data_IF_999291330356
#
_entry.id   IF_999291330356
#
_cell.length_a   1.000
_cell.length_b   1.000
_cell.length_c   1.000
_cell.angle_alpha   90.00
_cell.angle_beta   90.00
_cell.angle_gamma   90.00
#
_symmetry.space_group_name_H-M   'P 1'
#
loop_
_entity.id
_entity.type
_entity.pdbx_description
1 polymer ?
#
# COMPACT_ATOMS: atom_id res chain seq x y z
N UNK A 1 -9.67 -18.04 7.38
CA UNK A 1 -8.37 -17.67 6.85
C UNK A 1 -9.16 -16.00 6.51
N UNK A 2 -8.25 -14.95 7.87
CA UNK A 2 -8.48 -13.53 7.52
C UNK A 2 -7.97 -12.85 6.49
N UNK A 3 -7.58 -13.10 5.13
CA UNK A 3 -6.75 -12.63 4.03
C UNK A 3 -7.54 -13.53 2.90
N UNK A 4 -8.29 -12.56 2.42
CA UNK A 4 -8.31 -12.97 0.84
C UNK A 4 -7.50 -12.47 0.09
N UNK A 5 -7.36 -13.46 -1.27
CA UNK A 5 -6.38 -13.68 -1.95
C UNK A 5 -4.51 -13.18 -1.61
N UNK A 6 -4.25 -13.65 -0.61
CA UNK A 6 -2.94 -13.72 -0.17
C UNK A 6 -2.11 -13.95 -1.30
N UNK A 7 -1.08 -13.19 -1.98
CA UNK A 7 0.01 -13.84 -2.89
C UNK A 7 1.32 -14.17 -1.80
N UNK A 8 1.85 -14.76 -3.13
CA UNK A 8 3.10 -15.53 -2.42
C UNK A 8 4.20 -13.99 -2.25
N UNK A 9 4.25 -12.87 -3.32
CA UNK A 9 4.79 -11.94 -2.82
C UNK A 9 4.70 -11.23 -1.65
N UNK A 10 3.09 -10.71 -1.16
CA UNK A 10 2.63 -10.83 0.06
C UNK A 10 3.32 -11.89 1.52
N UNK A 11 3.35 -12.69 0.90
CA UNK A 11 3.59 -13.90 2.24
C UNK A 11 5.12 -13.47 2.43
N UNK A 12 5.86 -13.43 1.58
CA UNK A 12 7.07 -13.25 1.67
C UNK A 12 7.72 -11.83 2.19
N UNK A 13 6.67 -10.80 1.79
CA UNK A 13 6.85 -9.81 2.62
C UNK A 13 6.99 -9.73 4.00
N UNK A 14 5.48 -9.99 4.40
CA UNK A 14 5.40 -10.12 5.56
C UNK A 14 6.54 -10.76 6.48
N UNK A 15 6.80 -12.33 5.80
CA UNK A 15 7.90 -13.09 6.28
C UNK A 15 9.11 -12.73 6.47
N UNK A 16 9.35 -11.53 5.58
CA UNK A 16 10.49 -10.51 5.78
C UNK A 16 10.60 -9.38 6.44
N UNK A 17 9.04 -9.01 6.99
CA UNK A 17 8.79 -7.91 8.10
C UNK A 17 9.59 -8.60 9.21
N UNK A 18 9.99 -7.33 9.93
CA UNK A 18 10.03 -7.92 11.32
C UNK A 18 8.68 -7.38 12.12
N UNK A 19 8.81 -8.16 13.24
CA UNK A 19 7.32 -8.22 13.91
C UNK A 19 7.22 -7.39 14.62
N UNK A 20 8.60 -6.17 15.36
CA UNK A 20 8.74 -5.11 15.62
C UNK A 20 7.76 -4.06 15.08
N UNK A 21 7.05 -3.30 15.86
CA UNK A 21 5.83 -2.53 15.73
C UNK A 21 4.45 -2.86 15.29
N UNK A 22 4.33 -4.36 14.75
CA UNK A 22 3.00 -4.92 14.79
C UNK A 22 1.97 -4.83 15.89
N UNK A 23 0.59 -4.46 15.84
CA UNK A 23 -0.22 -4.25 16.80
C UNK A 23 -0.20 -5.74 17.58
N UNK A 24 -0.51 -5.23 19.12
CA UNK A 24 -0.67 -6.42 20.01
C UNK A 24 -2.12 -7.26 19.87
N UNK A 25 -2.90 -6.88 18.93
CA UNK A 25 -4.03 -7.73 18.51
C UNK A 25 -3.73 -8.65 17.35
N UNK A 26 -3.43 -7.87 16.28
CA UNK A 26 -2.64 -9.14 15.13
C UNK A 26 -1.61 -10.20 15.81
N UNK A 27 -0.76 -10.08 16.98
CA UNK A 27 -0.30 -11.05 17.49
C UNK A 27 -1.31 -11.91 18.42
N UNK A 28 -2.31 -11.50 18.96
CA UNK A 28 -3.16 -12.18 19.68
C UNK A 28 -4.06 -13.28 19.28
N UNK A 29 -4.37 -12.62 17.95
CA UNK A 29 -5.77 -13.06 16.65
C UNK A 29 -4.43 -14.35 16.35
N UNK A 30 -3.67 -14.27 15.77
CA UNK A 30 -2.16 -15.54 15.45
C UNK A 30 -2.63 -16.69 16.67
N UNK A 31 -2.17 -16.15 17.94
CA UNK A 31 -2.22 -17.00 19.82
C UNK A 31 -3.57 -17.39 19.16
N UNK A 32 -5.05 -17.10 19.34
CA UNK A 32 -6.31 -17.51 19.49
C UNK A 32 -6.92 -18.26 18.48
N UNK A 33 -5.97 -18.13 17.02
CA UNK A 33 -6.47 -19.20 15.58
C UNK A 33 -5.39 -20.69 15.60
N UNK A 34 -3.72 -20.19 15.94
CA UNK A 34 -2.94 -21.28 15.89
C UNK A 34 -2.78 -22.01 17.29
N UNK A 35 -3.04 -21.36 18.73
CA UNK A 35 -2.98 -22.58 19.94
C UNK A 35 -3.91 -23.56 19.97
N UNK A 36 -5.25 -23.50 20.05
CA UNK A 36 -6.61 -23.85 19.80
C UNK A 36 -5.63 -25.30 19.06
N UNK A 37 -5.82 -25.48 17.87
CA UNK A 37 -5.22 -25.80 16.67
C UNK A 37 -4.11 -26.86 16.70
N UNK A 38 -2.87 -26.68 17.35
CA UNK A 38 -2.03 -27.21 18.28
C UNK A 38 -2.60 -27.93 19.33
N UNK A 39 -3.15 -27.13 20.30
CA UNK A 39 -3.83 -28.21 21.58
C UNK A 39 -4.53 -29.18 20.93
N UNK A 40 -5.50 -29.21 19.89
CA UNK A 40 -6.08 -30.39 19.29
C UNK A 40 -5.31 -31.02 18.63
N UNK A 41 -3.78 -30.83 18.22
CA UNK A 41 -3.09 -31.93 17.69
C UNK A 41 -2.19 -32.82 19.12
N UNK A 42 -1.88 -31.83 19.68
CA UNK A 42 -0.99 -32.64 20.62
C UNK A 42 -2.17 -33.80 21.46
N UNK A 43 -3.55 -33.01 22.03
CA UNK A 43 -4.71 -33.87 21.81
C UNK A 43 -4.87 -35.49 21.02
N UNK A 44 -4.92 -34.87 20.09
CA UNK A 44 -5.10 -36.52 19.10
C UNK A 44 -4.15 -36.93 19.38
N UNK A 45 -2.90 -36.89 18.95
CA UNK A 45 -1.23 -37.83 19.60
C UNK A 45 -1.69 -37.90 20.64
N UNK A 46 -1.57 -37.53 21.89
CA UNK A 46 -2.41 -38.68 23.52
C UNK A 46 -3.22 -39.51 23.34
N UNK A 47 -4.41 -39.49 22.69
CA UNK A 47 -5.39 -40.22 22.38
C UNK A 47 -4.98 -41.26 21.59
N UNK A 48 -4.49 -41.37 20.16
CA UNK A 48 -3.26 -42.17 19.71
C UNK A 48 -2.43 -43.05 20.56
N UNK A 49 -1.84 -42.24 21.02
CA UNK A 49 -0.56 -43.30 22.07
C UNK A 49 -2.02 -44.22 23.16
N UNK A 50 -2.38 -43.66 23.74
CA UNK A 50 -2.99 -43.81 24.84
C UNK A 50 -4.00 -45.36 24.27
N UNK A 51 -4.75 -45.03 23.37
CA UNK A 51 -4.82 -46.16 22.26
C UNK A 51 -4.27 -47.56 22.13
N UNK A 52 -3.04 -46.76 21.46
CA UNK A 52 -2.00 -47.89 21.19
C UNK A 52 -1.30 -48.87 22.16
N UNK A 53 -1.63 -48.67 23.62
CA UNK A 53 -1.27 -49.34 24.65
C UNK A 53 -1.77 -50.36 24.78
N UNK A 54 -3.07 -50.70 24.58
CA UNK A 54 -4.23 -51.56 24.69
C UNK A 54 -3.80 -53.42 24.21
N UNK A 55 -3.38 -53.31 23.29
CA UNK A 55 -2.59 -54.36 22.56
C UNK A 55 -1.67 -54.62 21.32
N UNK A 56 -0.60 -55.46 21.22
CA UNK A 56 0.31 -55.47 20.30
C UNK A 56 -0.33 -55.53 18.75
N UNK A 57 -1.54 -56.25 18.46
CA UNK A 57 -1.95 -55.89 16.79
C UNK A 57 -2.77 -54.57 16.67
N UNK A 58 -3.85 -54.14 18.10
CA UNK A 58 -4.29 -52.29 18.18
C UNK A 58 -3.49 -51.42 18.29
N UNK A 59 -2.10 -51.87 18.95
CA UNK A 59 -1.02 -51.09 18.07
C UNK A 59 -0.51 -50.70 17.01
N UNK A 60 0.07 -51.75 16.04
CA UNK A 60 0.29 -51.91 15.30
C UNK A 60 -0.72 -51.23 14.36
N UNK A 61 -1.98 -51.46 14.00
CA UNK A 61 -2.82 -50.73 13.25
C UNK A 61 -3.06 -49.40 13.61
N UNK A 62 -3.11 -48.74 14.71
CA UNK A 62 -3.44 -47.76 15.12
C UNK A 62 -1.65 -46.65 14.83
N UNK A 63 -0.61 -47.41 15.15
CA UNK A 63 0.40 -46.61 14.17
C UNK A 63 0.11 -46.38 13.29
N UNK A 64 -0.03 -47.23 12.61
CA UNK A 64 -0.28 -47.62 10.91
C UNK A 64 -1.15 -46.07 10.30
N UNK A 65 -2.06 -46.30 11.08
CA UNK A 65 -3.17 -45.75 10.91
C UNK A 65 -3.27 -44.02 11.08
N UNK A 66 -2.15 -43.48 12.40
CA UNK A 66 -2.05 -42.82 12.62
C UNK A 66 -1.02 -41.97 11.64
N UNK A 67 0.24 -42.32 11.36
CA UNK A 67 1.36 -42.17 10.35
C UNK A 67 1.05 -42.13 9.35
N UNK A 68 -0.29 -42.91 8.46
CA UNK A 68 -1.01 -42.76 6.84
C UNK A 68 -1.95 -41.18 7.18
N UNK A 69 -2.76 -41.83 8.33
CA UNK A 69 -3.50 -40.12 8.59
C UNK A 69 -2.54 -39.05 8.76
N UNK A 70 -1.61 -38.81 9.61
CA UNK A 70 -1.20 -37.86 9.63
C UNK A 70 -0.46 -37.30 7.97
N UNK A 71 0.39 -38.05 7.78
CA UNK A 71 0.95 -38.22 5.92
C UNK A 71 -0.19 -37.48 5.18
N UNK A 72 -1.55 -38.21 5.10
CA UNK A 72 -2.49 -37.71 3.95
C UNK A 72 -2.56 -35.99 4.30
N UNK A 73 -3.25 -35.95 6.21
CA UNK A 73 -3.30 -34.05 6.06
C UNK A 73 -2.16 -33.26 5.92
N UNK A 74 -0.39 -33.83 6.07
CA UNK A 74 0.52 -32.93 5.74
C UNK A 74 0.71 -32.61 4.15
N UNK A 75 0.13 -33.88 3.63
CA UNK A 75 0.05 -33.63 1.69
C UNK A 75 -0.97 -32.71 1.43
N UNK A 76 -2.25 -32.97 2.06
CA UNK A 76 -3.64 -32.19 1.90
C UNK A 76 -3.28 -30.67 2.01
N UNK A 77 -2.49 -30.38 3.18
CA UNK A 77 -2.63 -29.33 3.39
C UNK A 77 -1.56 -28.54 2.67
N UNK A 78 -0.35 -28.90 2.72
CA UNK A 78 0.79 -28.50 1.53
C UNK A 78 0.35 -28.14 0.26
N UNK A 79 -0.51 -29.35 -0.09
CA UNK A 79 -1.06 -29.10 -1.37
C UNK A 79 -1.91 -27.98 -1.73
N UNK A 80 -2.66 -27.75 -0.33
CA UNK A 80 -3.84 -26.60 -0.81
C UNK A 80 -3.04 -25.35 -0.73
N UNK A 81 -2.05 -25.45 0.45
CA UNK A 81 -1.01 -23.71 0.60
C UNK A 81 -0.63 -23.84 -1.30
N UNK A 82 -0.27 -24.66 -1.60
CA UNK A 82 0.47 -24.60 -3.07
C UNK A 82 -0.57 -24.11 -3.93
N UNK A 83 -1.76 -24.27 -4.49
CA UNK A 83 -2.32 -24.12 -4.73
C UNK A 83 -2.97 -23.10 -4.93
N UNK A 84 -3.22 -22.30 -3.57
CA UNK A 84 -3.80 -20.97 -2.78
C UNK A 84 -3.03 -19.66 -3.20
N UNK A 85 -1.51 -20.28 -3.00
CA UNK A 85 -0.06 -19.40 -2.78
C UNK A 85 0.17 -19.34 -4.33
N UNK A 86 -0.09 -19.74 -5.63
CA UNK A 86 0.12 -20.40 -7.10
C UNK A 86 1.67 -20.28 -6.76
N UNK A 87 1.93 -21.61 -5.44
CA UNK A 87 3.63 -21.04 -5.43
C UNK A 87 4.13 -21.82 -6.97
N UNK A 88 3.73 -22.30 -7.64
CA UNK A 88 4.42 -23.47 -8.91
C UNK A 88 4.70 -21.90 -9.73
N UNK A 89 3.64 -20.88 -9.85
CA UNK A 89 3.81 -19.32 -10.80
C UNK A 89 5.04 -19.23 -10.38
N UNK A 90 4.90 -18.64 -8.79
CA UNK A 90 6.14 -17.87 -8.21
C UNK A 90 7.39 -18.25 -8.41
N UNK A 91 7.53 -19.61 -8.10
CA UNK A 91 9.04 -20.27 -8.62
C UNK A 91 9.51 -20.27 -10.27
N UNK A 92 8.44 -20.75 -10.99
CA UNK A 92 9.00 -20.12 -12.41
C UNK A 92 9.13 -18.72 -12.77
N UNK A 93 8.19 -17.91 -11.85
CA UNK A 93 8.51 -16.47 -12.58
C UNK A 93 9.72 -15.83 -12.20
N UNK A 94 10.17 -16.65 -10.70
CA UNK A 94 11.62 -16.16 -10.24
C UNK A 94 12.71 -16.81 -10.94
N UNK A 95 12.32 -17.73 -11.92
CA UNK A 95 13.86 -18.88 -12.71
C UNK A 95 13.47 -17.90 -14.21
N UNK A 96 12.40 -17.13 -14.40
CA UNK A 96 12.20 -16.48 -16.10
C UNK A 96 12.93 -15.38 -16.06
N UNK A 97 13.88 -14.86 -16.47
CA UNK A 97 14.24 -13.49 -16.45
C UNK A 97 13.24 -12.84 -17.82
N UNK A 98 13.30 -11.42 -17.42
CA UNK A 98 12.61 -10.47 -18.13
C UNK A 98 13.08 -9.17 -18.41
N UNK A 99 12.82 -8.98 -20.37
CA UNK A 99 13.61 -7.26 -19.68
C UNK A 99 12.19 -6.47 -19.49
N UNK A 100 10.97 -7.27 -19.42
CA UNK A 100 9.92 -5.90 -19.10
C UNK A 100 10.48 -4.77 -18.89
N UNK A 101 10.71 -4.97 -17.66
CA UNK A 101 11.03 -3.91 -16.65
C UNK A 101 12.11 -2.95 -17.51
N UNK A 102 12.83 -2.63 -17.56
CA UNK A 102 14.07 -2.67 -18.29
C UNK A 102 13.74 -1.47 -19.84
N UNK A 103 13.06 -2.96 -20.15
CA UNK A 103 12.52 -1.74 -21.58
C UNK A 103 11.35 -0.98 -21.49
N UNK A 104 10.51 -1.22 -20.24
CA UNK A 104 9.88 -0.24 -20.47
C UNK A 104 9.67 0.82 -19.06
N UNK A 105 11.14 0.85 -18.35
CA UNK A 105 11.67 2.19 -17.58
C UNK A 105 11.94 3.41 -18.35
N UNK A 106 10.90 4.32 -18.01
CA UNK A 106 11.36 5.43 -18.40
C UNK A 106 12.40 6.65 -17.12
N UNK A 107 13.31 6.28 -17.25
CA UNK A 107 14.74 6.44 -16.25
C UNK A 107 14.56 7.82 -15.81
N UNK A 108 14.27 8.39 -14.37
CA UNK A 108 13.86 9.43 -13.90
C UNK A 108 14.92 10.80 -13.84
N UNK A 109 16.14 9.95 -14.13
CA UNK A 109 17.52 10.96 -14.05
C UNK A 109 17.99 11.32 -15.17
N UNK A 110 17.38 10.45 -16.20
CA UNK A 110 17.55 10.88 -18.03
C UNK A 110 16.59 11.87 -18.34
N UNK A 111 15.25 11.53 -18.02
CA UNK A 111 13.91 12.27 -18.62
C UNK A 111 14.56 13.98 -17.91
N UNK A 112 13.94 14.48 -18.66
CA UNK A 112 13.88 16.35 -18.39
C UNK A 112 12.56 16.76 -17.75
N UNK A 113 12.27 16.51 -16.49
CA UNK A 113 11.28 17.46 -16.07
C UNK A 113 11.84 19.02 -15.54
N UNK A 114 10.43 20.25 -16.03
CA UNK A 114 10.54 21.17 -16.00
C UNK A 114 9.40 21.90 -15.05
N UNK A 115 9.98 22.19 -13.79
CA UNK A 115 9.02 23.00 -12.63
C UNK A 115 8.90 24.08 -13.36
N UNK A 116 7.40 25.10 -12.92
CA UNK A 116 7.38 25.90 -12.96
C UNK A 116 8.32 26.79 -11.93
N UNK A 117 8.21 28.06 -12.34
CA UNK A 117 9.19 28.70 -11.46
C UNK A 117 8.63 29.24 -10.37
N UNK A 118 7.15 29.41 -9.79
CA UNK A 118 6.83 29.22 -8.32
C UNK A 118 6.08 27.93 -8.53
N UNK A 119 6.84 27.11 -7.81
CA UNK A 119 6.43 25.98 -7.26
C UNK A 119 5.42 25.94 -6.13
N UNK A 120 4.41 24.78 -6.25
CA UNK A 120 3.40 24.45 -5.74
C UNK A 120 3.77 23.50 -4.21
N UNK A 121 3.50 23.76 -3.68
CA UNK A 121 4.02 22.57 -2.08
C UNK A 121 2.37 21.26 -2.76
N UNK A 122 2.96 20.32 -2.39
CA UNK A 122 1.93 18.95 -2.10
C UNK A 122 2.19 18.27 -0.87
N UNK A 123 0.91 18.50 -0.70
CA UNK A 123 0.30 17.55 0.13
C UNK A 123 -0.15 16.09 -0.15
N UNK A 124 0.63 14.85 -0.07
CA UNK A 124 0.35 13.80 -0.48
C UNK A 124 -0.62 12.90 0.48
N UNK A 125 -1.58 12.26 0.76
CA UNK A 125 -2.02 11.43 1.49
C UNK A 125 -2.11 9.96 0.95
N UNK A 126 -1.92 9.26 1.44
CA UNK A 126 -2.25 7.71 1.41
C UNK A 126 -3.35 7.28 2.42
N UNK A 127 -4.31 6.79 2.15
CA UNK A 127 -5.33 6.38 2.52
C UNK A 127 -5.54 4.74 2.98
N UNK A 128 -5.04 4.45 4.40
CA UNK A 128 -5.02 2.98 4.76
C UNK A 128 -6.51 2.52 3.87
N UNK A 129 -6.49 1.25 3.05
CA UNK A 129 -7.09 0.23 2.74
C UNK A 129 -8.05 1.19 1.69
N UNK A 130 -8.62 2.26 1.06
CA UNK A 130 -9.68 3.33 0.93
C UNK A 130 -9.85 2.72 -0.60
N UNK A 131 -10.70 2.21 -0.92
CA UNK A 131 -10.95 1.88 -2.03
C UNK A 131 -12.65 2.64 -2.83
N UNK A 132 -12.81 2.70 -3.79
CA UNK A 132 -14.10 3.44 -4.49
C UNK A 132 -14.98 1.67 -4.49
N UNK A 133 -14.46 0.59 -4.25
CA UNK A 133 -15.45 -0.19 -3.58
C UNK A 133 -16.53 0.44 -2.49
N UNK A 134 -16.11 1.18 -1.64
CA UNK A 134 -16.82 1.68 -0.33
C UNK A 134 -18.03 2.67 -0.69
N UNK A 135 -18.05 2.89 -2.75
CA UNK A 135 -19.15 3.74 -2.65
C UNK A 135 -20.15 2.84 -3.39
N UNK A 136 -21.24 3.37 -2.97
CA UNK A 136 -22.46 3.14 -3.88
C UNK A 136 -22.51 2.94 -5.22
N UNK A 137 -23.26 1.70 -5.60
CA UNK A 137 -23.34 0.85 -7.02
C UNK A 137 -23.67 2.08 -8.05
N UNK A 138 -24.72 2.85 -7.58
CA UNK A 138 -25.08 4.23 -8.46
C UNK A 138 -24.57 5.22 -8.72
N UNK A 139 -23.35 4.97 -7.80
CA UNK A 139 -22.25 6.63 -8.59
C UNK A 139 -20.70 5.92 -8.95
N UNK A 140 -20.82 4.19 -9.05
CA UNK A 140 -19.29 3.36 -9.64
C UNK A 140 -18.40 2.55 -8.52
N UNK A 141 -18.93 2.74 -7.06
CA UNK A 141 -19.09 1.85 -5.93
C UNK A 141 -19.29 0.20 -6.34
N UNK A 142 -18.98 -0.68 -5.45
CA UNK A 142 -19.34 -2.07 -4.96
C UNK A 142 -20.18 -2.58 -4.59
N UNK A 143 -20.23 -1.28 -3.71
CA UNK A 143 -21.61 -1.61 -2.14
C UNK A 143 -22.71 -1.25 -2.77
N UNK A 144 -24.44 -1.69 -1.93
CA UNK A 144 -25.50 -1.28 -1.97
C UNK A 144 -26.04 0.37 -1.39
N UNK A 145 -24.91 0.83 -0.68
CA UNK A 145 -25.09 2.10 0.20
C UNK A 145 -23.50 2.34 0.33
N UNK A 146 -23.41 3.74 0.37
CA UNK A 146 -22.19 4.94 0.11
C UNK A 146 -21.50 4.62 1.67
N UNK A 147 -20.88 4.12 1.80
CA UNK A 147 -19.96 4.09 2.71
C UNK A 147 -18.89 5.58 3.40
N UNK A 148 -18.65 5.64 2.30
CA UNK A 148 -17.77 6.96 2.28
C UNK A 148 -18.13 8.07 1.28
N UNK A 149 -19.42 8.76 1.92
CA UNK A 149 -20.41 9.96 1.05
C UNK A 149 -19.32 11.16 0.52
N UNK A 150 -18.70 11.63 1.89
CA UNK A 150 -17.96 12.90 1.83
C UNK A 150 -16.68 12.48 0.73
N UNK A 151 -16.18 11.73 1.02
CA UNK A 151 -14.68 11.11 0.21
C UNK A 151 -15.62 11.38 -1.43
N UNK A 152 -16.94 10.52 -1.92
CA UNK A 152 -17.53 10.17 -3.24
C UNK A 152 -17.37 11.59 -3.50
N UNK A 153 -18.20 12.61 -2.78
CA UNK A 153 -18.48 13.82 -2.89
C UNK A 153 -17.41 14.69 -2.97
N UNK A 154 -16.01 14.84 -2.89
CA UNK A 154 -14.68 15.49 -3.15
C UNK A 154 -14.39 14.65 -4.25
N UNK A 155 -14.83 13.66 -4.92
CA UNK A 155 -13.89 12.99 -6.18
C UNK A 155 -14.91 13.67 -6.75
N UNK A 156 -16.01 13.46 -6.76
CA UNK A 156 -16.85 14.66 -7.73
C UNK A 156 -16.21 15.60 -8.16
N UNK A 157 -16.21 16.59 -7.38
CA UNK A 157 -15.85 17.72 -6.88
C UNK A 157 -14.43 17.95 -7.74
N UNK A 158 -13.57 17.20 -7.83
CA UNK A 158 -12.32 17.57 -8.36
C UNK A 158 -12.00 16.38 -9.63
N UNK A 159 -10.25 16.15 -9.95
CA UNK A 159 -10.08 15.02 -10.48
C UNK A 159 -10.12 13.46 -10.16
N UNK A 160 -10.58 12.70 -10.21
CA UNK A 160 -10.54 11.74 -10.31
C UNK A 160 -10.87 10.61 -11.37
N UNK A 161 -9.41 10.01 -11.71
CA UNK A 161 -9.08 9.01 -12.62
C UNK A 161 -9.81 7.79 -12.27
N UNK A 162 -10.69 7.25 -13.56
CA UNK A 162 -11.47 6.40 -13.29
C UNK A 162 -11.25 5.10 -14.65
N UNK A 163 -11.51 4.02 -14.11
CA UNK A 163 -11.61 3.20 -15.55
C UNK A 163 -13.08 2.84 -16.55
N UNK A 164 -13.61 3.56 -15.72
CA UNK A 164 -15.27 3.54 -15.89
C UNK A 164 -15.60 5.44 -16.45
N UNK A 165 -17.04 5.00 -16.68
CA UNK A 165 -17.56 6.67 -17.21
C UNK A 165 -18.14 6.89 -15.35
N UNK A 166 -18.30 6.28 -14.40
CA UNK A 166 -18.47 6.69 -13.35
C UNK A 166 -17.24 7.01 -12.23
N UNK A 167 -17.36 6.97 -10.87
CA UNK A 167 -16.53 7.16 -10.04
C UNK A 167 -15.47 6.06 -10.21
N UNK A 168 -14.40 5.95 -10.16
CA UNK A 168 -13.75 4.33 -10.34
C UNK A 168 -12.27 4.98 -9.58
N UNK A 169 -11.49 3.60 -9.32
CA UNK A 169 -10.39 3.61 -8.91
C UNK A 169 -8.82 3.76 -9.80
N UNK A 170 -7.59 3.20 -9.22
CA UNK A 170 -6.44 2.96 -9.90
C UNK A 170 -6.33 1.62 -9.03
N UNK A 171 -5.51 0.96 -10.06
CA UNK A 171 -5.80 -0.46 -9.81
C UNK A 171 -4.05 -1.27 -9.48
N UNK A 172 -3.96 -1.59 -7.73
CA UNK A 172 -2.77 -2.34 -7.54
C UNK A 172 -2.59 -3.14 -8.34
N UNK A 173 -0.99 -3.32 -8.64
CA UNK A 173 0.01 -3.87 -9.14
C UNK A 173 0.72 -5.34 -8.00
N UNK A 174 1.13 -6.25 -8.91
CA UNK A 174 1.70 -6.93 -7.94
C UNK A 174 3.17 -6.31 -7.65
N UNK A 175 3.31 -6.66 -6.00
CA UNK A 175 4.07 -5.66 -5.51
C UNK A 175 3.88 -4.27 -5.27
N UNK A 176 2.72 -4.17 -5.33
CA UNK A 176 1.76 -2.56 -4.49
C UNK A 176 0.68 -3.21 -3.45
N UNK A 177 0.34 -4.22 -3.30
CA UNK A 177 -0.93 -4.60 -2.56
C UNK A 177 -1.15 -5.14 -0.91
N UNK A 178 0.26 -3.92 -0.61
CA UNK A 178 0.22 -3.85 0.98
C UNK A 178 0.99 -2.27 1.03
N UNK A 179 0.75 -1.61 2.17
CA UNK A 179 1.12 -0.39 2.56
C UNK A 179 2.26 -0.07 1.82
N UNK A 180 3.98 -0.91 2.21
CA UNK A 180 4.69 -0.48 1.85
C UNK A 180 5.15 -0.94 0.61
N UNK A 181 4.83 -1.59 0.17
CA UNK A 181 4.48 -2.43 -1.61
C UNK A 181 3.74 -0.84 -2.50
N UNK A 182 3.01 -0.45 -1.51
CA UNK A 182 2.06 1.33 -2.51
C UNK A 182 2.65 1.98 -1.85
N UNK A 183 3.24 2.50 -1.19
CA UNK A 183 3.88 3.74 -0.86
C UNK A 183 5.35 3.62 -1.98
N UNK A 184 5.69 2.24 -2.83
CA UNK A 184 7.01 1.96 -3.17
C UNK A 184 6.43 3.00 -4.85
N UNK A 185 5.70 1.95 -5.26
CA UNK A 185 4.89 2.05 -6.35
C UNK A 185 4.24 3.41 -6.80
N UNK A 186 3.95 4.14 -5.81
CA UNK A 186 3.11 5.32 -5.97
C UNK A 186 4.53 6.58 -5.88
N UNK A 187 5.39 6.36 -5.60
CA UNK A 187 6.34 7.37 -5.64
C UNK A 187 8.09 6.65 -6.21
N UNK A 188 7.89 5.82 -7.35
CA UNK A 188 8.99 5.18 -7.79
C UNK A 188 8.49 5.05 -8.89
N UNK A 189 7.00 5.03 -9.17
CA UNK A 189 6.89 3.86 -10.99
C UNK A 189 7.46 2.38 -10.67
N UNK A 190 7.39 1.59 -9.85
CA UNK A 190 7.97 0.76 -9.62
C UNK A 190 7.54 -0.43 -8.68
N UNK A 191 7.30 -1.49 -8.70
CA UNK A 191 6.71 -2.62 -7.79
C UNK A 191 7.40 -2.93 -6.94
N UNK A 192 7.29 -2.80 -5.64
CA UNK A 192 8.52 -3.46 -4.28
C UNK A 192 8.57 -4.96 -4.56
N UNK A 193 9.16 -6.04 -4.84
CA UNK A 193 9.71 -6.93 -4.80
C UNK A 193 11.00 -7.64 -3.78
N UNK A 194 10.27 -8.44 -3.36
CA UNK A 194 11.14 -9.16 -2.20
C UNK A 194 11.06 -10.36 -2.79
N UNK A 195 11.90 -11.08 -2.58
CA UNK A 195 12.96 -12.46 -3.10
C UNK A 195 13.29 -13.37 -1.64
N UNK A 196 12.61 -14.63 -1.33
CA UNK A 196 12.90 -15.19 -0.32
C UNK A 196 13.95 -15.31 -0.39
N UNK A 197 15.05 -15.45 -1.35
CA UNK A 197 16.61 -15.35 -1.28
C UNK A 197 17.21 -13.74 -0.55
N UNK A 198 16.50 -12.96 -0.83
CA UNK A 198 16.63 -11.68 0.42
C UNK A 198 17.18 -12.01 1.30
N UNK A 199 18.03 -10.66 1.75
CA UNK A 199 17.74 -10.45 3.46
C UNK A 199 16.34 -9.74 4.07
N UNK A 200 16.44 -10.03 5.20
CA UNK A 200 15.35 -9.57 5.67
C UNK A 200 15.41 -8.16 5.98
N UNK A 201 14.03 -7.65 5.48
CA UNK A 201 13.96 -6.14 5.57
C UNK A 201 14.66 -5.84 7.32
N UNK A 202 15.08 -5.11 6.89
CA UNK A 202 15.86 -4.66 8.64
C UNK A 202 16.70 -3.03 8.33
N UNK A 203 16.85 -2.69 9.63
CA UNK A 203 17.29 -1.30 9.56
C UNK A 203 18.41 -0.71 8.51
N UNK A 204 19.04 -1.74 7.82
CA UNK A 204 20.37 -1.34 7.88
C UNK A 204 19.78 -1.97 5.81
N UNK A 205 18.70 -2.43 5.34
CA UNK A 205 18.23 -2.58 4.00
C UNK A 205 17.93 -1.44 3.38
N UNK A 206 18.09 -0.75 2.72
CA UNK A 206 17.96 0.07 1.79
C UNK A 206 17.19 -0.37 0.75
N UNK A 207 15.40 0.08 0.66
CA UNK A 207 14.56 -0.46 -0.27
C UNK A 207 15.17 0.27 -1.90
N UNK A 208 15.07 -0.32 -3.11
CA UNK A 208 15.06 0.39 -3.85
C UNK A 208 16.49 1.37 -3.90
N UNK A 209 17.69 1.16 -3.13
CA UNK A 209 18.40 2.75 -3.28
C UNK A 209 19.01 3.18 -4.71
N UNK A 210 18.81 2.86 -5.44
CA UNK A 210 19.52 3.36 -7.16
C UNK A 210 17.76 4.13 -8.08
N UNK A 211 16.60 3.48 -7.41
CA UNK A 211 15.82 4.16 -8.05
C UNK A 211 15.78 5.62 -7.96
N UNK A 212 15.11 6.53 -8.34
CA UNK A 212 14.66 7.66 -8.70
C UNK A 212 13.01 8.49 -7.73
N UNK A 213 12.68 8.54 -6.87
CA UNK A 213 11.46 8.93 -6.85
C UNK A 213 11.01 10.33 -6.31
N UNK A 214 9.74 10.60 -6.25
CA UNK A 214 8.88 11.91 -5.90
C UNK A 214 9.88 12.95 -4.93
N UNK A 215 10.05 12.23 -4.23
CA UNK A 215 10.76 12.61 -2.80
C UNK A 215 12.65 13.20 -3.32
N UNK A 216 13.38 12.47 -4.16
CA UNK A 216 14.49 12.81 -4.72
C UNK A 216 14.47 14.02 -5.57
N UNK A 217 13.38 13.95 -6.54
CA UNK A 217 13.10 14.68 -7.65
C UNK A 217 12.57 16.14 -6.83
N UNK A 218 11.83 16.35 -5.49
CA UNK A 218 11.03 17.36 -5.21
C UNK A 218 12.36 17.75 -4.21
N UNK A 219 13.44 17.40 -3.81
CA UNK A 219 14.54 17.23 -3.03
C UNK A 219 15.43 18.01 -3.54
N UNK A 220 15.90 17.74 -5.07
CA UNK A 220 16.43 18.44 -5.96
C UNK A 220 16.02 19.70 -6.15
N UNK A 221 14.37 19.58 -5.91
CA UNK A 221 13.92 21.17 -5.98
C UNK A 221 13.71 21.62 -4.91
N UNK A 222 14.70 22.22 -4.31
CA UNK A 222 14.65 22.29 -2.87
C UNK A 222 13.47 22.30 -1.83
N UNK A 223 12.30 21.66 -1.95
CA UNK A 223 10.96 21.13 -1.10
C UNK A 223 11.93 20.53 0.35
N UNK A 224 11.36 21.59 1.42
CA UNK A 224 11.37 20.84 2.63
C UNK A 224 9.87 19.23 2.92
N UNK A 225 10.56 18.15 3.16
CA UNK A 225 9.71 17.28 3.06
C UNK A 225 9.88 16.67 4.50
N UNK A 226 8.38 16.12 4.93
CA UNK A 226 8.24 15.57 5.73
C UNK A 226 6.88 14.35 5.62
N UNK A 227 6.96 13.15 6.27
CA UNK A 227 6.59 12.17 6.19
C UNK A 227 5.55 11.91 8.02
N UNK A 228 4.53 11.85 8.08
CA UNK A 228 3.64 12.00 9.56
C UNK A 228 2.79 10.46 9.26
N UNK A 229 2.86 9.83 9.97
CA UNK A 229 1.93 8.33 10.53
C UNK A 229 2.04 8.06 11.79
N UNK A 230 0.30 7.66 12.28
CA UNK A 230 0.68 6.95 13.80
C UNK A 230 1.14 5.86 14.36
N UNK A 231 1.93 5.12 13.27
CA UNK A 231 2.94 4.56 14.23
C UNK A 231 4.12 3.98 14.02
N UNK A 232 4.46 3.09 14.29
CA UNK A 232 6.56 3.05 14.57
C UNK A 232 6.59 3.18 12.48
N UNK A 233 7.88 4.12 12.88
CA UNK A 233 8.13 4.19 11.08
C UNK A 233 9.31 3.03 11.26
N UNK A 234 9.72 2.47 11.52
CA UNK A 234 10.66 0.98 11.18
C UNK A 234 9.73 0.29 10.70
N UNK A 235 8.56 -0.01 11.34
CA UNK A 235 7.54 -1.28 10.72
C UNK A 235 7.70 -1.35 8.79
N UNK A 236 8.26 -2.32 8.35
CA UNK A 236 8.34 -2.74 7.08
C UNK A 236 9.25 -1.75 6.25
N UNK A 237 10.54 -0.95 6.89
CA UNK A 237 11.60 0.01 6.58
C UNK A 237 10.81 1.12 5.93
N UNK A 238 9.43 1.64 6.38
CA UNK A 238 8.55 3.04 5.93
C UNK A 238 9.96 4.20 6.19
N UNK A 239 10.54 4.42 7.73
CA UNK A 239 11.29 5.33 7.40
C UNK A 239 12.70 5.45 6.94
N UNK A 240 13.31 4.06 6.89
CA UNK A 240 14.47 4.33 6.09
C UNK A 240 14.42 4.56 4.72
N UNK A 241 13.07 3.93 4.02
CA UNK A 241 12.94 4.60 2.53
C UNK A 241 12.72 5.78 2.50
N UNK A 242 11.81 6.66 3.00
CA UNK A 242 11.52 8.37 2.92
C UNK A 242 12.88 9.03 3.54
N UNK A 243 13.34 8.50 4.10
CA UNK A 243 14.84 9.01 4.85
C UNK A 243 16.03 8.96 3.90
N UNK A 244 16.16 7.65 2.99
CA UNK A 244 16.98 7.47 1.84
C UNK A 244 16.53 8.51 0.51
N UNK A 245 15.10 8.59 0.54
CA UNK A 245 14.60 9.22 -1.06
C UNK A 245 14.07 10.22 -0.40
N UNK A 246 14.62 11.22 -0.89
CA UNK A 246 14.42 12.97 -0.37
C UNK A 246 14.51 13.23 0.89
N UNK A 247 15.36 12.55 1.48
CA UNK A 247 15.67 13.35 2.97
C UNK A 247 14.53 13.55 4.03
N UNK A 248 13.17 12.86 3.95
CA UNK A 248 12.44 13.61 4.76
C UNK A 248 12.54 13.35 6.11
N UNK A 249 11.74 14.23 7.11
CA UNK A 249 11.80 14.33 8.57
C UNK A 249 10.79 13.30 8.61
N UNK A 250 11.13 12.40 9.46
CA UNK A 250 10.14 11.31 10.13
C UNK A 250 8.90 11.69 10.79
N UNK A 251 7.91 11.67 11.06
CA UNK A 251 7.13 12.05 12.13
C UNK A 251 6.13 10.99 12.62
N UNK A 252 6.61 10.00 13.32
CA UNK A 252 5.94 9.05 13.56
C UNK A 252 6.02 8.72 14.80
N UNK A 253 5.08 7.16 15.29
CA UNK A 253 4.64 7.43 16.92
C UNK A 253 5.83 8.04 18.14
N UNK A 254 6.81 7.58 17.84
CA UNK A 254 8.28 7.49 18.58
C UNK A 254 8.46 9.63 18.47
N UNK A 255 8.74 9.57 17.49
CA UNK A 255 8.83 11.07 17.17
C UNK A 255 7.61 11.97 18.27
N UNK A 256 6.34 11.89 17.89
CA UNK A 256 5.10 11.91 18.90
C UNK A 256 5.58 11.88 20.33
N UNK A 257 6.10 10.75 20.91
CA UNK A 257 6.48 10.57 22.17
C UNK A 257 7.27 11.38 22.65
N UNK A 258 8.14 11.34 22.36
CA UNK A 258 9.50 12.12 22.37
C UNK A 258 9.39 13.62 22.64
N UNK A 259 8.93 14.09 21.58
CA UNK A 259 8.06 15.66 21.30
C UNK A 259 6.74 16.06 22.32
N UNK A 260 6.40 14.96 22.99
CA UNK A 260 5.08 15.13 24.06
C UNK A 260 4.10 15.80 23.40
N UNK A 261 3.64 15.16 21.90
CA UNK A 261 2.34 15.46 21.69
C UNK A 261 1.32 14.27 22.20
N UNK A 262 1.79 13.47 22.27
CA UNK A 262 0.65 12.39 22.92
C UNK A 262 0.10 12.71 24.43
N UNK A 263 -0.94 12.26 24.33
CA UNK A 263 -1.24 12.65 25.98
C UNK A 263 -0.73 11.91 27.40
N UNK A 264 0.45 11.20 26.96
CA UNK A 264 1.26 10.65 28.39
C UNK A 264 2.11 9.97 27.03
N UNK A 265 3.69 9.32 27.56
CA UNK A 265 4.28 8.64 26.62
C UNK A 265 4.53 7.88 26.27
N UNK A 266 3.76 7.05 27.25
CA UNK A 266 2.82 5.52 26.86
C UNK A 266 1.92 5.34 26.19
N UNK A 267 0.94 6.06 25.78
CA UNK A 267 -0.24 6.45 24.64
C UNK A 267 -0.07 5.65 23.81
N UNK A 268 -0.76 4.72 23.89
CA UNK A 268 -0.59 3.88 22.44
C UNK A 268 -2.17 3.43 22.13
N UNK A 269 -3.06 3.47 20.77
CA UNK A 269 -3.88 2.48 20.78
C UNK A 269 -3.63 1.96 19.11
N UNK A 270 -4.53 0.86 19.31
CA UNK A 270 -3.97 -0.13 17.99
C UNK A 270 -2.58 -0.06 17.63
N UNK A 271 -2.52 0.26 16.48
CA UNK A 271 -1.12 0.84 16.08
C UNK A 271 -0.53 1.73 16.33
N UNK A 272 -0.70 2.91 17.37
CA UNK A 272 0.18 3.73 17.67
C UNK A 272 -0.25 4.70 18.30
N UNK A 273 -0.89 5.60 17.73
CA UNK A 273 -2.11 6.73 17.67
C UNK A 273 -3.36 6.98 16.54
N UNK A 274 -4.25 7.15 16.68
CA UNK A 274 -5.34 7.13 15.95
C UNK A 274 -5.22 8.63 14.72
N UNK A 275 -6.21 8.39 13.78
CA UNK A 275 -6.38 9.52 13.11
C UNK A 275 -6.71 10.62 13.80
N UNK A 276 -7.39 10.61 14.18
CA UNK A 276 -8.02 12.25 15.26
C UNK A 276 -7.05 12.81 15.14
N UNK A 277 -6.10 12.15 15.86
CA UNK A 277 -4.93 12.85 16.35
C UNK A 277 -3.84 13.19 15.16
N UNK A 278 -3.65 12.10 14.48
CA UNK A 278 -2.60 12.45 12.86
C UNK A 278 -3.38 13.45 12.63
N UNK A 279 -4.72 14.04 12.76
CA UNK A 279 -4.88 14.94 11.61
C UNK A 279 -4.91 16.34 12.45
N UNK A 280 -5.13 15.96 13.75
CA UNK A 280 -4.65 17.48 14.85
C UNK A 280 -2.94 17.79 14.78
N UNK A 281 -2.11 16.67 14.57
CA UNK A 281 -0.61 17.19 14.82
C UNK A 281 -0.19 17.69 12.89
N UNK A 282 -1.01 17.19 12.41
CA UNK A 282 -0.86 17.66 11.09
C UNK A 282 -1.16 19.26 10.53
N UNK A 283 -2.40 19.52 11.36
CA UNK A 283 -2.47 20.90 11.32
C UNK A 283 -1.43 21.85 11.88
N UNK A 284 -0.87 21.45 12.65
CA UNK A 284 0.20 22.13 13.36
C UNK A 284 0.78 22.30 12.92
N UNK A 285 1.54 21.02 12.01
CA UNK A 285 2.92 20.59 11.01
C UNK A 285 2.79 21.50 9.71
N UNK A 286 1.75 21.32 9.09
CA UNK A 286 1.10 22.27 8.27
C UNK A 286 1.10 23.67 8.29
N UNK A 287 0.63 24.20 9.41
CA UNK A 287 0.73 25.91 9.71
C UNK A 287 2.29 26.77 9.74
N UNK A 288 3.28 25.60 10.20
CA UNK A 288 4.79 25.90 10.39
C UNK A 288 5.03 25.63 9.33
N UNK A 289 4.91 24.37 8.36
CA UNK A 289 5.52 24.70 6.65
C UNK A 289 4.81 25.70 6.24
N UNK A 290 3.65 25.94 6.15
CA UNK A 290 2.99 26.97 5.19
C UNK A 290 3.35 28.18 5.72
N UNK A 291 3.84 28.66 6.76
CA UNK A 291 4.68 30.19 7.24
C UNK A 291 6.00 30.01 6.72
N UNK A 292 6.31 29.15 6.28
CA UNK A 292 8.07 29.26 5.41
C UNK A 292 8.01 29.37 4.52
N UNK A 293 9.35 29.71 3.93
CA UNK A 293 9.79 30.03 2.38
C UNK A 293 10.08 29.48 1.42
N UNK A 294 10.11 28.51 1.82
CA UNK A 294 10.61 26.85 0.82
C UNK A 294 8.92 26.87 0.28
N UNK A 295 8.86 25.90 -0.73
CA UNK A 295 8.19 24.29 -0.94
C UNK A 295 8.25 23.77 -0.34
N UNK A 296 7.29 22.89 0.26
CA UNK A 296 6.95 21.68 1.27
C UNK A 296 5.90 20.82 -0.02
N UNK A 297 6.90 19.61 1.26
CA UNK A 297 6.02 17.90 0.84
C UNK A 297 5.74 17.65 2.20
N UNK A 298 4.03 17.78 2.29
CA UNK A 298 3.88 16.90 3.31
C UNK A 298 3.02 15.59 3.16
N UNK A 299 3.89 14.74 3.18
CA UNK A 299 3.21 13.47 2.71
C UNK A 299 2.52 12.53 4.61
N UNK A 300 1.83 12.08 4.18
CA UNK A 300 0.97 11.45 5.47
C UNK A 300 0.61 9.75 5.18
N UNK A 301 0.40 9.21 6.33
CA UNK A 301 -0.18 7.95 6.20
C UNK A 301 -1.60 7.70 7.26
N UNK A 302 -2.83 7.46 6.98
CA UNK A 302 -4.05 7.05 7.66
C UNK A 302 -3.97 5.54 7.99
N UNK A 303 -4.58 5.48 9.04
CA UNK A 303 -4.60 3.92 10.02
C UNK A 303 -5.54 3.57 10.33
N UNK A 304 -6.51 3.82 10.73
CA UNK A 304 -8.17 3.75 11.36
C UNK A 304 -8.58 2.54 10.69
N UNK A 305 -8.36 2.80 9.54
CA UNK A 305 -9.28 1.70 8.11
C UNK A 305 -8.67 0.25 7.87
N UNK A 306 -6.86 0.36 8.74
CA UNK A 306 -6.50 -1.28 8.68
C UNK A 306 -7.39 -2.03 9.21
N UNK A 307 -7.34 -3.33 8.10
CA UNK A 307 -8.41 -4.49 8.60
C UNK A 307 -7.40 -5.18 9.97
N UNK A 308 -8.21 -5.75 10.92
CA UNK A 308 -9.70 -6.15 10.44
C UNK A 308 -10.55 -5.12 11.39
N UNK A 309 -11.80 -5.13 10.67
CA UNK A 309 -12.80 -4.19 11.43
C UNK A 309 -12.47 -2.74 11.47
N UNK A 310 -11.01 -2.78 11.59
CA UNK A 310 -11.08 -1.03 11.58
C UNK A 310 -10.65 -0.67 13.25
N UNK A 311 -10.21 0.39 13.43
CA UNK A 311 -10.47 1.16 14.80
C UNK A 311 -11.48 2.01 15.02
N UNK A 312 -12.43 1.21 15.91
CA UNK A 312 -13.57 2.61 15.83
C UNK A 312 -13.46 3.85 17.02
N UNK A 313 -12.44 4.74 16.38
CA UNK A 313 -12.62 6.32 17.72
C UNK A 313 -13.64 6.61 18.11
N UNK A 314 -13.47 7.62 18.54
CA UNK A 314 -14.33 8.27 19.92
C UNK A 314 -15.50 8.87 18.77
N UNK A 315 -15.06 9.01 17.99
CA UNK A 315 -15.39 9.96 16.86
C UNK A 315 -16.37 9.20 15.69
N UNK A 316 -16.47 7.93 15.46
CA UNK A 316 -17.61 6.95 14.81
C UNK A 316 -18.62 7.10 15.64
N UNK A 317 -19.60 6.78 14.63
CA UNK A 317 -20.93 6.51 14.64
C UNK A 317 -21.00 4.92 14.08
N UNK A 318 -22.53 4.81 14.86
CA UNK A 318 -23.20 3.38 14.37
C UNK A 318 -23.83 3.89 13.35
N UNK A 319 -23.41 3.79 12.13
CA UNK A 319 -24.13 4.16 11.21
C UNK A 319 -25.31 3.16 10.44
N UNK A 320 -24.06 1.90 10.28
CA UNK A 320 -24.09 1.10 9.24
C UNK A 320 -24.19 -0.26 9.95
N UNK A 321 -24.34 -0.64 11.05
CA UNK A 321 -24.68 -1.77 11.72
C UNK A 321 -23.67 -2.57 11.67
N UNK A 322 -22.46 -2.24 11.07
CA UNK A 322 -21.02 -3.00 10.88
C UNK A 322 -20.25 -2.24 10.85
N UNK A 323 -18.72 -2.66 11.93
CA UNK A 323 -18.23 -1.48 12.21
C UNK A 323 -16.76 -1.10 11.05
N UNK A 324 -16.45 -2.36 10.56
CA UNK A 324 -15.87 -1.81 8.80
C UNK A 324 -15.99 -0.70 8.39
N UNK A 325 -17.92 -0.50 8.10
CA UNK A 325 -18.34 0.40 7.60
C UNK A 325 -18.29 1.84 8.14
N UNK A 326 -18.35 1.67 9.71
CA UNK A 326 -18.51 3.00 10.78
C UNK A 326 -17.47 3.67 10.68
N UNK A 327 -16.10 2.76 10.72
CA UNK A 327 -14.83 3.28 10.47
C UNK A 327 -14.74 3.92 9.00
N UNK A 328 -15.11 3.46 7.97
CA UNK A 328 -14.79 3.67 6.78
C UNK A 328 -15.45 5.25 6.86
N UNK A 329 -16.88 5.08 7.00
CA UNK A 329 -17.33 6.41 7.08
C UNK A 329 -17.01 7.43 7.89
N UNK A 330 -16.44 7.26 9.31
CA UNK A 330 -15.72 8.18 10.12
C UNK A 330 -14.26 8.79 9.47
N UNK A 331 -13.57 7.56 8.89
CA UNK A 331 -12.48 8.09 7.86
C UNK A 331 -12.86 9.07 7.19
N UNK A 332 -13.60 8.82 5.97
CA UNK A 332 -14.21 9.61 5.13
C UNK A 332 -14.66 10.99 5.66
N UNK A 333 -15.01 10.99 6.61
CA UNK A 333 -15.36 12.48 7.26
C UNK A 333 -14.40 13.17 7.71
N UNK A 334 -13.25 12.36 8.80
CA UNK A 334 -12.66 12.98 9.23
C UNK A 334 -11.38 13.85 8.24
N UNK A 335 -11.09 12.97 7.06
CA UNK A 335 -10.51 13.17 5.52
C UNK A 335 -11.07 14.80 5.04
N UNK A 336 -12.20 14.38 4.98
CA UNK A 336 -12.84 15.69 4.23
C UNK A 336 -12.96 16.87 5.16
N UNK A 337 -13.23 17.00 6.40
CA UNK A 337 -12.82 18.17 7.37
C UNK A 337 -11.24 18.45 7.26
N UNK A 338 -10.63 17.45 7.54
CA UNK A 338 -9.11 17.92 6.95
C UNK A 338 -8.70 18.82 5.95
N UNK A 339 -9.39 18.49 4.70
CA UNK A 339 -9.06 18.96 3.46
C UNK A 339 -9.72 20.37 3.12
N UNK A 340 -10.75 20.43 3.89
CA UNK A 340 -11.75 21.16 3.69
C UNK A 340 -11.20 22.55 4.94
N UNK A 341 -10.29 22.44 6.04
CA UNK A 341 -9.39 22.92 6.86
C UNK A 341 -8.26 23.62 6.24
N UNK A 342 -7.84 22.48 5.49
CA UNK A 342 -6.64 23.15 4.41
C UNK A 342 -7.10 24.15 3.48
N UNK A 343 -8.11 23.67 2.80
CA UNK A 343 -8.70 24.91 1.91
C UNK A 343 -8.88 26.03 2.42
N UNK A 344 -8.81 26.56 3.49
CA UNK A 344 -8.91 27.51 4.56
C UNK A 344 -8.00 28.60 4.91
N UNK A 345 -6.54 27.55 4.85
CA UNK A 345 -5.45 28.37 4.93
C UNK A 345 -4.69 29.41 3.62
N UNK A 346 -3.98 29.92 3.96
CA UNK A 346 -3.07 30.97 3.14
C UNK A 346 -2.12 30.28 1.89
N UNK A 347 -1.69 29.53 2.74
CA UNK A 347 -1.00 28.14 1.47
C UNK A 347 -1.70 27.22 0.72
N UNK A 348 -3.01 26.99 0.76
CA UNK A 348 -3.61 26.27 -0.22
C UNK A 348 -4.19 26.73 -1.56
N UNK A 349 -3.82 28.50 -1.94
CA UNK A 349 -3.79 28.41 -2.98
C UNK A 349 -2.73 28.17 -3.98
N UNK A 350 -1.30 28.23 -3.42
CA UNK A 350 -0.38 27.43 -4.15
C UNK A 350 -0.28 25.61 -4.04
N UNK A 351 -1.16 24.99 -3.45
CA UNK A 351 -0.78 23.75 -3.21
C UNK A 351 -1.54 22.71 -3.65
N UNK A 352 -0.97 21.76 -3.91
CA UNK A 352 -1.77 20.77 -4.49
C UNK A 352 -1.89 19.63 -3.96
N UNK A 353 -3.19 18.87 -3.73
CA UNK A 353 -3.56 17.62 -2.47
C UNK A 353 -3.79 16.56 -3.64
N UNK A 354 -3.44 15.51 -3.14
CA UNK A 354 -2.85 14.14 -3.76
C UNK A 354 -3.98 13.33 -2.76
N UNK A 355 -5.04 12.86 -2.80
CA UNK A 355 -5.12 11.53 -2.06
C UNK A 355 -5.50 10.46 -2.71
N UNK A 356 -5.04 9.25 -2.11
CA UNK A 356 -4.87 8.05 -2.54
C UNK A 356 -4.87 6.61 -2.07
N UNK A 357 -5.77 5.84 -1.98
CA UNK A 357 -5.80 5.14 -1.20
C UNK A 357 -4.01 4.05 -1.40
N UNK A 358 -3.89 3.18 -0.46
CA UNK A 358 -2.69 2.80 -0.79
C UNK A 358 -2.78 1.38 -0.85
N UNK A 359 -3.67 0.22 -0.72
CA UNK A 359 -4.03 -0.76 -1.45
C UNK A 359 -5.80 -1.31 -1.44
N UNK A 360 -5.99 -2.51 -1.86
CA UNK A 360 -7.41 -3.11 -1.29
C UNK A 360 -7.46 -3.70 -0.17
N UNK A 361 -8.46 -3.49 0.99
CA UNK A 361 -8.20 -4.63 2.12
C UNK A 361 -8.18 -5.60 1.86
N UNK A 362 -7.70 -5.98 2.98
CA UNK A 362 -7.28 -7.57 3.45
C UNK A 362 -8.69 -8.15 4.09
N UNK A 363 -9.71 -7.68 4.68
CA UNK A 363 -10.78 -7.80 4.97
C UNK A 363 -11.25 -8.85 4.77
N UNK A 364 -11.51 -9.97 4.86
CA UNK A 364 -12.03 -10.95 3.92
C UNK A 364 -13.51 -11.21 3.85
N UNK A 365 -14.05 -10.39 4.62
CA UNK A 365 -15.83 -10.61 4.64
C UNK A 365 -16.25 -9.37 4.76
N UNK A 366 -15.72 -7.94 4.57
CA UNK A 366 -16.42 -6.46 4.26
C UNK A 366 -16.84 -7.12 2.84
N UNK A 367 -15.83 -6.98 1.72
CA UNK A 367 -15.82 -7.29 0.50
C UNK A 367 -16.54 -8.59 0.13
N UNK A 368 -17.29 -9.44 0.95
CA UNK A 368 -17.36 -10.36 0.23
C UNK A 368 -18.48 -10.92 -0.65
N UNK A 369 -19.29 -9.82 -0.69
CA UNK A 369 -20.82 -9.63 -1.19
C UNK A 369 -20.50 -8.91 -2.16
N UNK A 370 -19.45 -8.30 -2.69
CA UNK A 370 -19.09 -7.19 -4.05
C UNK A 370 -19.25 -8.62 -5.29
N UNK A 371 -20.03 -7.86 -6.16
CA UNK A 371 -19.56 -8.94 -7.58
C UNK A 371 -18.64 -9.18 -7.82
N UNK A 372 -18.38 -9.96 -8.08
CA UNK A 372 -16.62 -10.77 -9.30
C UNK A 372 -16.36 -10.25 -10.33
N UNK A 373 -17.45 -9.65 -10.79
CA UNK A 373 -17.58 -8.59 -11.80
C UNK A 373 -17.14 -7.24 -11.82
N UNK A 374 -17.27 -6.60 -10.63
CA UNK A 374 -16.76 -5.52 -10.49
C UNK A 374 -15.12 -5.66 -9.97
N UNK A 375 -14.27 -4.62 -10.57
CA UNK A 375 -12.71 -4.69 -10.59
C UNK A 375 -12.75 -3.77 -9.62
N UNK A 376 -12.03 -3.81 -8.30
CA UNK A 376 -11.97 -3.00 -7.08
C UNK A 376 -10.83 -2.40 -7.70
N UNK A 377 -10.80 -1.12 -7.25
CA UNK A 377 -9.28 -0.37 -7.44
C UNK A 377 -9.26 1.05 -6.14
N UNK A 378 -8.05 1.16 -6.23
CA UNK A 378 -7.66 2.14 -4.39
C UNK A 378 -8.40 3.78 -4.40
N UNK A 379 -9.22 3.94 -4.86
CA UNK A 379 -9.68 6.13 -4.54
C UNK A 379 -8.80 6.91 -4.80
N UNK A 380 -8.47 7.35 -5.94
CA UNK A 380 -8.03 8.52 -6.04
C UNK A 380 -8.48 9.69 -6.22
N UNK A 381 -8.11 11.15 -5.69
CA UNK A 381 -8.51 12.06 -5.82
C UNK A 381 -7.34 13.48 -6.07
N UNK A 382 -7.71 14.63 -7.16
CA UNK A 382 -5.97 15.44 -7.18
C UNK A 382 -7.32 16.80 -6.95
N UNK A 383 -6.79 17.45 -5.80
CA UNK A 383 -6.84 18.60 -5.04
C UNK A 383 -6.45 19.97 -5.64
N UNK A 384 -6.86 20.68 -6.48
CA UNK A 384 -6.00 21.98 -6.73
C UNK A 384 -4.65 22.18 -7.59
N UNK A 385 -4.76 20.94 -8.54
CA UNK A 385 -3.99 20.61 -9.51
C UNK A 385 -3.88 21.83 -10.85
N UNK A 386 -3.03 22.46 -11.05
CA UNK A 386 -2.48 23.60 -11.89
C UNK A 386 -3.15 22.91 -13.57
N UNK A 387 -3.07 21.70 -14.05
CA UNK A 387 -2.94 20.73 -14.85
C UNK A 387 -4.56 20.65 -15.23
N UNK A 388 -5.01 20.69 -16.34
CA UNK A 388 -6.34 19.97 -16.87
C UNK A 388 -5.82 18.48 -17.58
N UNK A 389 -6.53 17.78 -16.88
CA UNK A 389 -6.69 16.39 -17.49
C UNK A 389 -7.17 16.21 -19.16
N UNK A 390 -6.70 15.69 -20.02
CA UNK A 390 -7.17 15.12 -21.57
C UNK A 390 -8.34 14.64 -21.43
N UNK A 391 -8.22 13.49 -20.65
CA UNK A 391 -9.56 12.40 -20.03
C UNK A 391 -9.42 11.71 -18.77
N UNK A 392 -10.47 12.04 -17.68
CA UNK A 392 -10.00 11.45 -16.67
C UNK A 392 -11.15 9.86 -16.47
N UNK A 393 -12.00 9.63 -17.39
CA UNK A 393 -12.60 8.13 -17.16
C UNK A 393 -12.30 7.55 -18.39
N UNK A 394 -12.63 6.39 -18.22
CA UNK A 394 -12.28 5.09 -19.22
C UNK A 394 -10.91 5.05 -19.26
N UNK A 395 -9.89 5.18 -18.27
CA UNK A 395 -8.49 5.08 -18.42
C UNK A 395 -8.21 4.00 -17.38
N UNK A 396 -7.73 3.11 -17.64
CA UNK A 396 -7.14 1.79 -17.22
C UNK A 396 -5.55 2.17 -16.52
N UNK A 397 -5.69 2.68 -15.34
CA UNK A 397 -4.56 3.00 -14.59
C UNK A 397 -4.08 1.65 -13.52
N UNK A 398 -2.73 2.15 -13.18
CA UNK A 398 -1.96 1.51 -11.86
C UNK A 398 -1.65 2.15 -11.02
N UNK A 399 -1.55 1.29 -9.49
CA UNK A 399 -0.82 2.64 -8.65
C UNK A 399 0.18 3.23 -8.88
N UNK A 400 1.52 2.73 -10.07
CA UNK A 400 2.91 2.85 -10.81
C UNK A 400 2.53 4.31 -11.39
N UNK A 401 1.19 4.90 -12.13
CA UNK A 401 0.84 5.85 -12.89
C UNK A 401 1.30 7.05 -11.94
N UNK A 402 1.18 6.73 -10.52
CA UNK A 402 0.90 7.75 -9.63
C UNK A 402 2.11 8.62 -9.58
N UNK A 403 3.12 8.07 -9.97
CA UNK A 403 4.25 9.05 -9.44
C UNK A 403 4.51 9.97 -10.66
N UNK A 404 4.67 9.60 -12.03
CA UNK A 404 4.50 10.56 -13.06
C UNK A 404 2.94 11.77 -13.02
N UNK A 405 2.04 11.23 -12.46
CA UNK A 405 0.93 11.58 -12.22
C UNK A 405 1.08 13.18 -11.12
N UNK A 406 2.08 12.71 -10.31
CA UNK A 406 2.04 13.75 -8.72
C UNK A 406 2.99 14.31 -9.28
N UNK A 407 3.97 14.28 -10.29
CA UNK A 407 4.44 15.75 -10.98
C UNK A 407 3.81 16.18 -11.72
N UNK A 408 3.14 15.76 -12.78
CA UNK A 408 2.68 16.94 -13.50
C UNK A 408 1.58 17.20 -12.38
N UNK A 409 0.98 17.23 -11.88
CA UNK A 409 -0.05 17.19 -10.45
C UNK A 409 0.27 19.16 -9.86
N UNK A 410 1.78 18.77 -9.67
CA UNK A 410 2.66 20.11 -9.16
C UNK A 410 3.22 21.14 -10.72
N UNK A 411 2.34 21.14 -11.68
CA UNK A 411 2.47 21.98 -12.82
C UNK A 411 3.82 21.32 -13.59
N UNK A 412 4.74 20.08 -13.12
CA UNK A 412 5.77 19.87 -13.29
C UNK A 412 5.89 19.40 -15.13
N UNK A 413 6.30 19.85 -16.43
CA UNK A 413 6.13 19.14 -17.61
C UNK A 413 7.57 18.49 -17.66
N UNK A 414 6.86 16.57 -17.89
CA UNK A 414 7.51 15.12 -17.97
C UNK A 414 7.74 14.94 -19.30
N UNK A 415 9.44 15.27 -20.00
CA UNK A 415 9.34 14.97 -21.22
C UNK A 415 8.78 13.30 -21.23
N UNK A 416 8.05 13.34 -22.76
CA UNK A 416 7.31 12.14 -22.95
C UNK A 416 6.52 11.49 -21.55
N UNK A 417 5.96 12.42 -21.04
CA UNK A 417 5.14 11.74 -20.01
C UNK A 417 5.08 10.53 -19.19
N UNK A 418 6.33 9.79 -18.73
CA UNK A 418 6.25 8.62 -18.20
C UNK A 418 7.60 8.57 -17.12
N UNK A 419 7.63 8.10 -15.85
CA UNK A 419 8.54 8.43 -15.12
C UNK A 419 8.19 7.03 -14.54
N UNK A 420 9.50 5.79 -14.68
CA UNK A 420 9.51 4.65 -14.29
C UNK A 420 8.49 3.68 -15.04
N UNK A 421 8.06 2.87 -14.39
CA UNK A 421 7.01 2.05 -15.02
C UNK A 421 5.66 3.06 -15.43
N UNK A 422 5.20 3.96 -14.95
CA UNK A 422 4.62 5.25 -14.80
C UNK A 422 4.10 6.19 -15.83
N UNK A 423 2.83 6.36 -16.08
CA UNK A 423 2.34 7.39 -17.31
C UNK A 423 1.70 8.37 -16.76
N UNK A 424 1.83 9.59 -17.08
CA UNK A 424 1.35 10.67 -16.45
C UNK A 424 -0.56 10.98 -16.90
N UNK A 425 -0.91 10.48 -15.98
CA UNK A 425 -2.60 10.00 -16.12
C UNK A 425 -3.40 12.11 -16.69
N UNK A 426 -2.61 12.67 -16.44
CA UNK A 426 -3.61 14.25 -16.85
C UNK A 426 -3.04 13.91 -18.82
N UNK A 427 -1.64 13.59 -18.95
CA UNK A 427 -1.88 13.53 -20.55
C UNK A 427 -2.96 12.44 -21.37
N UNK A 428 -2.66 12.97 -22.30
CA UNK A 428 -3.40 11.43 -23.54
C UNK A 428 -2.43 9.98 -23.44
N UNK A 429 -1.73 10.41 -23.22
CA UNK A 429 -0.68 9.18 -23.28
C UNK A 429 -1.10 7.87 -22.54
N UNK A 430 -1.55 6.52 -23.32
CA UNK A 430 -1.96 5.23 -22.95
C UNK A 430 -0.79 5.04 -22.00
N UNK A 431 -1.38 4.34 -20.66
CA UNK A 431 -0.84 3.59 -19.98
C UNK A 431 -0.48 2.42 -19.89
N UNK A 432 0.60 1.72 -19.17
CA UNK A 432 1.09 0.70 -19.88
C UNK A 432 0.11 -1.01 -19.51
N UNK A 433 -1.29 -0.31 -18.32
CA UNK A 433 -2.19 -0.84 -17.79
C UNK A 433 -3.23 -0.81 -19.46
N UNK A 434 -3.30 0.22 -20.11
CA UNK A 434 -3.78 0.61 -21.25
C UNK A 434 -3.26 -0.18 -22.29
N UNK A 435 -2.36 -0.39 -22.61
CA UNK A 435 -1.57 -1.18 -23.62
C UNK A 435 -1.47 -2.35 -23.60
N UNK A 436 -1.56 -3.15 -22.47
CA UNK A 436 -1.21 -4.82 -22.20
C UNK A 436 -2.65 -5.22 -21.48
N UNK A 437 -3.39 -4.70 -20.46
CA UNK A 437 -4.08 -4.83 -19.87
C UNK A 437 -3.88 -5.60 -18.19
N UNK A 438 -4.16 -5.26 -17.26
CA UNK A 438 -3.48 -5.35 -15.97
C UNK A 438 -3.20 -6.55 -15.79
N UNK A 439 -4.15 -7.74 -16.20
CA UNK A 439 -3.34 -9.31 -16.24
C UNK A 439 -2.26 -9.20 -16.87
N UNK A 440 -1.94 -8.59 -17.61
CA UNK A 440 -0.28 -9.17 -18.69
C UNK A 440 0.45 -8.20 -17.93
N UNK A 441 0.29 -7.04 -17.39
CA UNK A 441 0.98 -6.07 -16.83
C UNK A 441 1.48 -7.06 -15.79
N UNK A 442 0.57 -7.36 -14.71
CA UNK A 442 0.60 -7.98 -13.60
C UNK A 442 1.85 -9.43 -14.26
N UNK A 443 1.54 -10.03 -15.24
CA UNK A 443 2.08 -11.12 -15.37
C UNK A 443 3.99 -11.00 -15.18
N UNK A 444 4.25 -9.44 -16.20
CA UNK A 444 5.42 -8.99 -16.63
C UNK A 444 6.17 -8.35 -15.79
N UNK A 445 5.43 -8.04 -14.51
CA UNK A 445 6.11 -7.34 -13.02
C UNK A 445 6.94 -8.45 -12.21
N UNK A 446 5.77 -9.40 -12.00
CA UNK A 446 6.30 -11.07 -11.29
C UNK A 446 7.35 -11.44 -11.84
N UNK A 447 7.59 -11.52 -12.99
CA UNK A 447 9.11 -11.90 -13.91
C UNK A 447 10.24 -11.63 -12.99
N UNK A 448 11.12 -12.36 -12.78
CA UNK A 448 12.66 -12.32 -12.10
C UNK A 448 13.45 -11.02 -13.60
N UNK A 449 13.89 -9.93 -12.90
CA UNK A 449 14.69 -9.24 -13.93
C UNK A 449 16.01 -8.30 -13.17
N UNK A 450 16.86 -8.60 -13.79
CA UNK A 450 18.11 -8.16 -13.50
C UNK A 450 18.48 -6.53 -13.13
N UNK A 451 17.70 -5.77 -14.46
CA UNK A 451 17.67 -4.62 -14.24
C UNK A 451 17.53 -3.98 -12.75
N UNK A 452 15.59 -4.20 -12.34
CA UNK A 452 15.08 -4.27 -11.22
C UNK A 452 15.87 -4.39 -10.10
N UNK A 453 17.03 -5.74 -10.30
CA UNK A 453 17.84 -6.48 -8.75
C UNK A 453 19.04 -5.28 -8.85
N UNK A 454 19.38 -4.88 -10.04
CA UNK A 454 20.61 -3.68 -10.14
C UNK A 454 19.98 -2.60 -9.05
N UNK A 455 18.48 -1.91 -9.41
CA UNK A 455 17.87 -0.62 -8.54
C UNK A 455 17.84 -1.05 -7.23
N UNK A 456 17.76 -2.12 -7.08
CA UNK A 456 17.70 -2.93 -5.73
C UNK A 456 18.74 -3.18 -4.82
N UNK A 457 20.01 -2.55 -5.90
CA UNK A 457 21.13 -2.84 -4.98
C UNK A 457 21.68 -4.37 -4.69
N UNK A 458 21.01 -5.49 -5.32
CA UNK A 458 21.60 -6.79 -5.19
C UNK A 458 22.57 -7.24 -6.47
N UNK A 459 23.18 -6.86 -7.32
CA UNK A 459 24.20 -6.85 -8.00
C UNK A 459 24.77 -5.25 -9.04
N UNK A 460 26.41 -5.73 -9.11
CA UNK A 460 26.58 -4.24 -9.87
C UNK A 460 26.26 -5.04 -11.02
N UNK A 461 24.80 -3.89 -11.50
CA UNK A 461 24.92 -3.86 -12.83
C UNK A 461 26.01 -2.99 -13.32
N UNK A 462 26.72 -3.30 -14.44
CA UNK A 462 27.53 -2.52 -15.01
C UNK A 462 27.09 -1.16 -15.13
N UNK A 463 27.33 0.23 -14.70
CA UNK A 463 26.90 1.32 -14.82
C UNK A 463 26.82 1.78 -16.25
N UNK A 464 27.47 1.13 -17.30
CA UNK A 464 27.62 1.21 -18.92
C UNK A 464 25.53 1.01 -19.51
N UNK A 465 25.51 0.28 -18.79
CA UNK A 465 23.50 -0.61 -19.04
C UNK A 465 22.92 0.40 -18.45
N UNK A 466 23.27 1.38 -17.87
CA UNK A 466 21.96 2.58 -16.91
C UNK A 466 22.32 3.52 -17.98
N UNK A 467 23.68 4.02 -17.99
CA UNK A 467 23.78 4.75 -18.92
C UNK A 467 23.50 4.88 -20.27
N UNK A 468 23.02 3.95 -21.57
CA UNK A 468 22.95 3.68 -22.94
C UNK A 468 21.62 3.93 -23.03
N UNK A 469 20.60 4.27 -22.26
CA UNK A 469 19.52 4.36 -22.85
C UNK A 469 18.52 5.76 -22.38
#
# INVERSE_FOLDING_TARGET
>A
ATWTNLSMEELVAQLKTPIQGTSHEVLWDFVETCVPAAVMAVFFVVIVIALARKTKITKWIVQIGAVAGSMALIVSSAQMVWNELDVGEYLENQKTESHFIEDKYANPNQIQIRFPEQKRNLIYIFMESMETTYASKDVGGGLDFNCIPELTQLAMENVNFSGTEQLGGIYPTDGSTWTMGAMVAQTSGLPLKLNLRAENVSEDIEVLPKAKTIGDILGEQGYRQEIMFGSEGEFAGRKQYFEKHGGYEVLDYKYAAENGWLPSPDYRVWWGYEDEKLFEFAKVRLNELGNGQQPFNFTMLTVDTHFEDGYPCRLCQDLYGEQYANVMACSSRQLVEFIRWIQQQPFYENTTIVLVGDHLTMDSDFCANVSPEYQRGVLNIFVNAPVMAVNTKNRIASTMDMFPTTIAALGGEIEGDRLGLGTNLFSGRPTLAEELGMDQLNAEVRKNSLFYAGLAGGMEVDDSVMDMK
#
